data_IF_578034926990
#
_entry.id   IF_578034926990
#
_cell.length_a   1.000
_cell.length_b   1.000
_cell.length_c   1.000
_cell.angle_alpha   90.00
_cell.angle_beta   90.00
_cell.angle_gamma   90.00
#
_symmetry.space_group_name_H-M   'P 1'
#
loop_
_entity.id
_entity.type
_entity.pdbx_description
1 polymer ?
#
# COMPACT_ATOMS: atom_id res chain seq x y z
N UNK A 1 23.35 4.00 -29.05
CA UNK A 1 22.23 4.24 -28.43
C UNK A 1 22.05 4.19 -27.19
N UNK A 2 21.64 5.06 -26.54
CA UNK A 2 21.76 5.29 -24.74
C UNK A 2 20.94 4.53 -24.13
N UNK A 3 21.00 3.09 -23.27
CA UNK A 3 19.96 2.53 -23.25
C UNK A 3 19.09 3.38 -22.05
N UNK A 4 17.57 3.31 -22.07
CA UNK A 4 16.43 4.38 -21.55
C UNK A 4 16.65 3.67 -20.15
N UNK A 5 17.05 5.18 -18.80
CA UNK A 5 17.01 4.94 -18.01
C UNK A 5 15.80 5.23 -17.25
N UNK A 6 15.14 4.44 -16.28
CA UNK A 6 13.87 4.85 -15.41
C UNK A 6 14.07 4.24 -13.91
N UNK A 7 13.64 4.78 -13.18
CA UNK A 7 13.04 4.21 -11.91
C UNK A 7 11.76 3.60 -11.65
N UNK A 8 12.45 2.70 -10.91
CA UNK A 8 10.74 1.94 -10.37
C UNK A 8 10.88 1.90 -8.76
N UNK A 9 9.79 2.46 -8.25
CA UNK A 9 9.74 2.50 -7.08
C UNK A 9 8.36 1.69 -6.05
N UNK A 10 8.49 0.79 -5.36
CA UNK A 10 7.73 0.19 -4.50
C UNK A 10 7.32 1.24 -3.34
N UNK A 11 5.84 1.09 -3.04
CA UNK A 11 5.46 2.27 -2.08
C UNK A 11 5.46 1.84 -0.97
N UNK A 12 5.29 0.69 -0.57
CA UNK A 12 5.02 0.46 1.51
C UNK A 12 6.08 0.45 1.73
N UNK A 13 6.79 0.83 2.63
CA UNK A 13 7.95 0.78 3.18
C UNK A 13 9.34 1.28 2.48
N UNK A 14 9.37 1.95 1.15
CA UNK A 14 10.01 2.34 0.36
C UNK A 14 9.78 3.80 0.03
N UNK A 15 8.49 4.10 -0.44
CA UNK A 15 8.20 5.22 -0.79
C UNK A 15 7.67 6.28 0.74
N UNK A 16 6.93 5.66 1.04
CA UNK A 16 6.17 5.66 2.80
C UNK A 16 6.80 4.50 3.89
N UNK A 17 6.58 5.81 4.97
CA UNK A 17 7.01 4.52 6.09
C UNK A 17 5.62 3.92 7.39
N UNK A 18 5.01 2.99 6.48
CA UNK A 18 3.59 2.98 6.48
C UNK A 18 3.19 1.23 7.51
N UNK A 19 3.98 0.58 7.64
CA UNK A 19 4.22 -0.71 7.82
C UNK A 19 3.75 -0.80 9.16
N UNK A 20 4.23 0.02 9.98
CA UNK A 20 3.95 -0.24 11.06
C UNK A 20 2.41 0.12 11.85
N UNK A 21 1.74 0.77 10.62
CA UNK A 21 0.52 1.07 11.03
C UNK A 21 -0.79 0.57 10.64
N UNK A 22 -0.28 -0.36 9.10
CA UNK A 22 -0.98 -1.87 8.70
C UNK A 22 -0.66 -2.92 9.77
N UNK A 23 0.33 -3.16 10.56
CA UNK A 23 0.43 -3.63 11.89
C UNK A 23 -0.23 -4.12 13.06
N UNK A 24 -0.52 -2.23 13.08
CA UNK A 24 -1.66 -1.52 14.39
C UNK A 24 -2.72 -2.09 14.12
N UNK A 25 -3.02 -1.67 12.69
CA UNK A 25 -4.74 -1.40 12.27
C UNK A 25 -4.87 -3.25 12.21
N UNK A 26 -4.25 -4.11 11.74
CA UNK A 26 -4.28 -5.57 11.74
C UNK A 26 -4.73 -5.79 13.16
N UNK A 27 -4.10 -5.53 14.24
CA UNK A 27 -3.99 -5.71 15.88
C UNK A 27 -5.27 -5.56 15.92
N UNK A 28 -5.70 -3.99 15.81
CA UNK A 28 -7.15 -3.50 15.80
C UNK A 28 -8.11 -4.44 15.56
N UNK A 29 -8.01 -4.50 14.56
CA UNK A 29 -9.48 -5.50 13.94
C UNK A 29 -9.33 -7.21 14.93
N UNK A 30 -8.38 -7.88 14.51
CA UNK A 30 -8.28 -8.98 14.89
C UNK A 30 -8.20 -9.19 17.08
N UNK A 31 -8.03 -8.04 17.73
CA UNK A 31 -8.22 -8.12 18.91
C UNK A 31 -9.22 -7.25 19.95
N UNK A 32 -9.23 -5.88 18.58
CA UNK A 32 -10.16 -5.07 19.53
C UNK A 32 -11.75 -5.51 18.93
N UNK A 33 -11.88 -5.67 17.99
CA UNK A 33 -13.24 -6.20 16.96
C UNK A 33 -13.59 -7.96 17.11
N UNK A 34 -12.43 -8.69 16.85
CA UNK A 34 -12.51 -9.69 17.01
C UNK A 34 -12.35 -10.86 18.02
N UNK A 35 -11.72 -10.51 19.22
CA UNK A 35 -11.55 -10.55 20.09
C UNK A 35 -10.31 -11.78 20.38
N UNK A 36 -9.41 -11.92 19.30
CA UNK A 36 -8.47 -12.53 19.24
C UNK A 36 -7.13 -13.05 20.31
N UNK A 37 -7.28 -12.13 20.84
CA UNK A 37 -6.08 -12.01 21.94
C UNK A 37 -4.13 -12.22 21.79
N UNK A 38 -4.58 -11.81 20.42
CA UNK A 38 -2.99 -11.93 19.63
C UNK A 38 -2.05 -11.11 20.17
N UNK A 39 -0.71 -11.21 20.34
CA UNK A 39 -0.09 -10.88 20.52
C UNK A 39 0.43 -9.94 19.17
N UNK A 40 0.84 -8.45 19.01
CA UNK A 40 1.58 -8.01 17.82
C UNK A 40 2.43 -8.87 16.85
N UNK A 41 3.28 -9.91 17.93
CA UNK A 41 4.51 -10.59 17.17
C UNK A 41 3.63 -11.72 16.40
N UNK A 42 2.26 -12.03 16.87
CA UNK A 42 1.34 -13.27 16.61
C UNK A 42 0.92 -12.85 15.20
N UNK A 43 0.57 -11.40 15.29
CA UNK A 43 -0.55 -10.49 14.44
C UNK A 43 0.05 -10.07 13.32
N UNK A 44 1.68 -9.79 13.32
CA UNK A 44 2.49 -10.03 12.37
C UNK A 44 2.81 -11.27 11.64
N UNK A 45 2.96 -12.40 12.46
CA UNK A 45 2.59 -13.91 11.73
C UNK A 45 1.82 -14.15 10.60
N UNK A 46 1.07 -13.28 10.78
CA UNK A 46 -0.18 -13.82 9.75
C UNK A 46 -0.89 -12.89 8.80
N UNK A 47 0.19 -11.54 8.81
CA UNK A 47 -0.26 -10.59 7.34
C UNK A 47 1.07 -11.24 6.49
N UNK A 48 0.58 -12.36 5.45
CA UNK A 48 0.90 -12.50 4.41
C UNK A 48 0.18 -13.21 3.62
N UNK A 49 -0.34 -13.30 1.94
CA UNK A 49 -1.16 -13.76 1.41
C UNK A 49 -2.28 -13.17 0.94
N UNK A 50 -3.60 -13.30 0.88
CA UNK A 50 -4.56 -12.72 0.81
C UNK A 50 -5.32 -12.68 2.37
N UNK A 51 -6.31 -11.64 2.52
CA UNK A 51 -7.19 -10.72 3.88
C UNK A 51 -7.91 -12.61 4.51
N UNK A 52 -8.47 -13.10 3.27
CA UNK A 52 -9.80 -14.04 3.27
C UNK A 52 -8.85 -15.54 4.11
N UNK A 53 -7.28 -15.93 3.91
CA UNK A 53 -6.68 -16.66 4.42
C UNK A 53 -5.93 -16.37 5.89
N UNK A 54 -5.74 -14.72 5.58
CA UNK A 54 -5.82 -14.77 7.58
C UNK A 54 -6.54 -14.50 8.73
N UNK A 55 -7.99 -15.09 8.08
CA UNK A 55 -9.01 -15.07 8.57
C UNK A 55 -9.51 -16.39 9.09
N UNK A 56 -8.61 -17.34 7.82
CA UNK A 56 -9.39 -19.24 8.41
C UNK A 56 -8.03 -19.25 8.75
N UNK A 57 -6.70 -18.84 9.00
CA UNK A 57 -5.90 -18.76 10.00
C UNK A 57 -6.01 -19.00 11.41
N UNK A 58 -6.57 -17.59 11.91
CA UNK A 58 -6.87 -17.22 12.93
C UNK A 58 -7.51 -18.01 13.90
N UNK A 59 -9.09 -17.65 12.60
CA UNK A 59 -10.58 -18.14 13.42
C UNK A 59 -10.72 -19.47 12.66
N UNK A 60 -9.95 -20.56 12.11
CA UNK A 60 -10.97 -21.41 11.63
C UNK A 60 -11.72 -21.11 9.96
N UNK A 61 -11.52 -21.80 9.37
CA UNK A 61 -12.44 -22.37 8.20
C UNK A 61 -14.07 -22.06 8.39
N UNK A 62 -14.84 -21.17 7.63
CA UNK A 62 -16.02 -21.00 7.56
C UNK A 62 -16.68 -19.99 8.64
N UNK A 63 -15.65 -20.21 9.32
CA UNK A 63 -16.04 -18.86 10.92
C UNK A 63 -16.65 -17.57 10.50
N UNK A 64 -16.16 -17.14 9.44
CA UNK A 64 -17.10 -15.86 8.87
C UNK A 64 -17.64 -16.16 7.15
N UNK A 65 -18.46 -15.33 6.83
CA UNK A 65 -18.82 -15.28 5.30
C UNK A 65 -18.03 -14.54 4.72
N UNK A 66 -17.84 -14.35 3.48
CA UNK A 66 -17.00 -13.70 2.37
C UNK A 66 -17.59 -12.25 2.65
N UNK A 67 -18.33 -12.11 2.82
CA UNK A 67 -19.22 -10.57 2.90
C UNK A 67 -18.57 -9.95 4.60
N UNK A 68 -18.38 -10.87 5.37
CA UNK A 68 -17.97 -10.25 6.93
C UNK A 68 -16.37 -9.78 6.41
N UNK A 69 -15.84 -10.73 5.96
CA UNK A 69 -14.69 -10.89 5.92
C UNK A 69 -13.82 -9.57 4.67
N UNK A 70 -14.41 -9.33 4.19
CA UNK A 70 -14.17 -7.77 3.17
C UNK A 70 -14.79 -6.73 3.85
N UNK A 71 -15.37 -6.65 5.08
CA UNK A 71 -15.65 -5.88 5.84
C UNK A 71 -15.01 -5.45 7.09
N UNK A 72 -14.23 -6.63 7.28
CA UNK A 72 -13.56 -6.71 8.45
C UNK A 72 -12.25 -5.68 7.52
N UNK A 73 -11.78 -6.37 6.43
CA UNK A 73 -10.43 -5.99 5.47
C UNK A 73 -11.38 -4.33 5.02
N UNK A 74 -12.01 -3.80 4.88
CA UNK A 74 -12.32 -2.37 4.71
C UNK A 74 -11.83 -1.91 5.63
N UNK A 75 -12.79 -2.23 7.12
CA UNK A 75 -12.37 -1.52 8.35
C UNK A 75 -10.91 -1.59 8.77
N UNK A 76 -10.24 -2.13 8.68
CA UNK A 76 -8.83 -2.24 8.56
C UNK A 76 -8.19 -1.39 8.16
N UNK A 77 -8.52 -1.65 6.36
CA UNK A 77 -8.03 -0.38 5.39
C UNK A 77 -8.26 1.34 6.01
N UNK A 78 -9.66 1.61 6.20
CA UNK A 78 -10.28 2.97 7.08
C UNK A 78 -9.26 2.95 8.22
N UNK A 79 -8.86 2.20 9.15
CA UNK A 79 -8.39 2.81 10.30
C UNK A 79 -6.84 2.73 10.23
N UNK A 80 -6.49 2.12 9.16
CA UNK A 80 -5.03 2.10 8.40
C UNK A 80 -5.08 3.82 8.43
N UNK A 81 -5.66 3.78 7.26
CA UNK A 81 -5.55 5.61 6.74
C UNK A 81 -5.83 6.83 7.61
N UNK A 82 -7.16 6.20 9.07
CA UNK A 82 -7.05 7.51 9.70
C UNK A 82 -5.90 7.58 10.53
N UNK A 83 -5.11 6.83 11.25
CA UNK A 83 -4.21 6.57 11.56
C UNK A 83 -2.88 6.69 11.35
N UNK A 84 -2.50 6.86 9.76
CA UNK A 84 -1.41 7.22 9.20
C UNK A 84 -1.35 8.51 8.40
N UNK A 85 -2.39 9.05 8.75
CA UNK A 85 -2.88 10.42 7.72
C UNK A 85 -1.51 11.46 8.76
N UNK A 86 -2.09 11.50 10.10
CA UNK A 86 -0.85 12.46 10.52
C UNK A 86 0.55 12.57 10.43
N UNK A 87 0.83 11.48 9.69
CA UNK A 87 2.28 10.54 9.78
C UNK A 87 2.64 10.59 8.40
N UNK A 88 1.95 10.71 7.44
CA UNK A 88 1.99 10.79 6.00
C UNK A 88 2.88 11.75 5.42
N UNK A 89 3.95 11.21 4.85
CA UNK A 89 5.26 11.82 4.47
C UNK A 89 5.77 10.91 3.45
N UNK A 90 6.60 11.42 2.44
CA UNK A 90 7.74 10.51 1.63
C UNK A 90 8.73 10.42 2.84
N UNK A 91 9.66 9.13 2.81
CA UNK A 91 10.78 8.98 3.41
C UNK A 91 11.72 10.26 3.53
N UNK A 92 12.42 10.53 4.17
CA UNK A 92 13.30 11.51 4.42
C UNK A 92 14.42 11.08 2.60
N UNK A 93 14.57 12.29 2.10
CA UNK A 93 15.43 12.57 1.20
C UNK A 93 15.04 12.22 -0.25
N UNK A 94 13.65 11.21 -0.21
CA UNK A 94 13.16 10.68 -1.72
C UNK A 94 12.92 11.77 -2.43
N UNK A 95 11.62 13.14 -1.80
CA UNK A 95 11.13 14.77 -2.40
C UNK A 95 12.49 15.02 -2.99
N UNK A 96 13.64 14.66 -3.05
CA UNK A 96 14.82 15.63 -3.23
C UNK A 96 15.30 14.74 -4.41
N UNK A 97 15.33 13.17 -4.41
CA UNK A 97 15.79 12.28 -5.13
C UNK A 97 15.01 12.79 -6.52
N UNK A 98 13.28 12.47 -6.08
CA UNK A 98 12.50 12.63 -7.32
C UNK A 98 12.63 13.88 -8.31
N UNK A 99 12.55 15.48 -7.42
CA UNK A 99 12.90 16.56 -8.40
C UNK A 99 14.53 16.17 -8.97
N UNK A 100 15.61 15.60 -8.62
CA UNK A 100 16.62 15.85 -9.43
C UNK A 100 16.35 14.87 -10.30
N UNK A 101 15.92 13.87 -10.51
CA UNK A 101 15.33 12.55 -11.34
C UNK A 101 14.70 12.91 -12.37
N UNK A 102 13.34 14.03 -12.17
CA UNK A 102 12.67 14.80 -12.97
C UNK A 102 13.46 15.69 -13.50
N UNK A 103 14.17 16.51 -12.91
CA UNK A 103 15.04 17.06 -13.91
C UNK A 103 15.73 17.07 -14.83
N UNK A 104 16.47 15.61 -15.26
CA UNK A 104 17.50 15.16 -16.11
C UNK A 104 16.23 14.23 -16.66
N UNK A 105 15.11 14.61 -16.62
CA UNK A 105 14.55 13.42 -17.64
C UNK A 105 14.37 12.30 -17.14
N UNK A 106 14.32 11.60 -16.35
CA UNK A 106 14.61 10.52 -15.89
C UNK A 106 12.54 10.24 -15.97
N UNK A 107 12.45 8.78 -16.66
CA UNK A 107 11.02 8.45 -16.13
C UNK A 107 11.06 7.99 -14.74
N UNK A 108 9.71 7.56 -13.82
CA UNK A 108 9.64 7.40 -12.85
C UNK A 108 8.15 6.27 -13.02
N UNK A 109 7.86 5.15 -12.17
CA UNK A 109 7.08 4.61 -11.84
C UNK A 109 6.76 4.05 -10.67
N UNK A 110 5.98 4.43 -10.10
CA UNK A 110 5.00 3.38 -8.76
C UNK A 110 4.92 1.88 -9.29
N UNK A 111 5.50 1.04 -8.59
CA UNK A 111 5.03 -0.38 -8.67
C UNK A 111 4.33 -0.93 -7.49
N UNK A 112 3.30 -1.39 -7.32
CA UNK A 112 2.99 -1.59 -5.74
C UNK A 112 1.90 -2.58 -6.17
N UNK A 113 1.44 -3.39 -4.96
CA UNK A 113 0.72 -4.50 -4.28
C UNK A 113 -0.66 -3.86 -3.63
N UNK A 114 -0.24 -2.74 -3.02
CA UNK A 114 -0.92 -1.88 -2.38
C UNK A 114 -2.46 -1.70 -3.36
N UNK A 115 -3.79 -2.32 -2.51
CA UNK A 115 -5.00 -1.45 -3.51
C UNK A 115 -5.13 -0.59 -3.62
N UNK A 116 -5.87 -0.19 -4.98
CA UNK A 116 -6.18 1.15 -5.73
C UNK A 116 -6.95 2.26 -4.50
N UNK A 117 -7.73 1.32 -3.55
CA UNK A 117 -8.00 2.62 -2.24
C UNK A 117 -7.00 3.19 -2.07
N UNK A 118 -5.92 2.59 -1.18
CA UNK A 118 -4.94 3.23 -0.46
C UNK A 118 -3.76 3.85 -1.50
N UNK A 119 -3.84 3.67 -3.01
CA UNK A 119 -3.11 3.86 -3.77
C UNK A 119 -3.02 5.58 -3.71
N UNK A 120 -4.77 5.45 -4.02
CA UNK A 120 -5.24 7.15 -4.44
C UNK A 120 -5.07 7.52 -2.85
N UNK A 121 -5.38 6.89 -2.07
CA UNK A 121 -5.38 7.60 -0.44
C UNK A 121 -4.19 8.21 -0.04
N UNK A 122 -2.92 7.83 -0.66
CA UNK A 122 -1.69 8.22 -0.14
C UNK A 122 -1.49 9.10 -1.33
N UNK A 123 -1.64 9.20 -2.80
CA UNK A 123 -1.72 9.54 -3.92
C UNK A 123 -2.31 11.15 -3.56
N UNK A 124 -3.29 11.13 -3.07
CA UNK A 124 -4.20 12.48 -2.54
C UNK A 124 -3.59 13.56 -1.53
N UNK A 125 -2.73 12.83 -0.81
CA UNK A 125 -2.06 13.14 0.90
C UNK A 125 -0.69 13.46 0.64
N UNK A 126 0.12 13.21 -0.39
CA UNK A 126 1.21 12.88 -0.83
C UNK A 126 1.54 13.87 -2.15
N UNK A 127 1.72 15.47 -1.90
CA UNK A 127 1.85 16.28 -2.85
C UNK A 127 3.48 16.02 -3.97
N UNK A 128 2.90 15.32 -5.27
CA UNK A 128 4.09 15.15 -6.33
C UNK A 128 3.87 16.34 -7.54
N UNK A 129 3.63 17.46 -6.76
CA UNK A 129 3.29 18.37 -7.69
C UNK A 129 4.32 18.78 -8.90
N UNK A 130 5.55 18.83 -8.43
CA UNK A 130 6.77 18.45 -9.66
C UNK A 130 7.26 17.53 -10.48
N UNK A 131 6.40 16.58 -10.47
CA UNK A 131 6.58 15.51 -11.35
C UNK A 131 5.54 15.92 -12.53
N UNK A 132 6.53 16.14 -13.84
CA UNK A 132 5.25 16.13 -15.14
C UNK A 132 4.74 14.88 -15.29
N UNK A 133 3.51 15.24 -15.58
CA UNK A 133 2.40 13.89 -15.87
C UNK A 133 3.04 12.71 -16.84
N UNK A 134 3.60 13.10 -17.67
CA UNK A 134 4.36 12.30 -18.48
C UNK A 134 5.66 11.46 -18.27
N UNK A 135 6.40 12.22 -16.61
CA UNK A 135 7.01 10.98 -16.23
C UNK A 135 7.11 10.31 -15.30
N UNK A 136 6.01 10.30 -14.67
CA UNK A 136 5.12 9.31 -13.99
C UNK A 136 4.12 8.75 -14.35
N UNK A 137 4.28 7.21 -14.39
CA UNK A 137 3.81 5.85 -14.38
C UNK A 137 2.99 5.23 -13.09
N UNK A 138 2.02 4.41 -13.41
CA UNK A 138 1.81 3.54 -11.94
C UNK A 138 1.45 2.84 -12.74
N UNK A 139 2.06 1.50 -11.93
CA UNK A 139 2.18 -0.15 -11.89
C UNK A 139 1.34 -0.80 -11.33
N UNK A 140 0.25 -1.92 -11.49
CA UNK A 140 -0.10 -2.34 -9.97
C UNK A 140 -0.38 -3.93 -10.56
N UNK A 141 0.07 -4.56 -9.09
CA UNK A 141 0.68 -5.81 -9.26
C UNK A 141 -0.75 -6.57 -8.52
N UNK A 142 -1.82 -6.83 -8.89
CA UNK A 142 -2.48 -7.65 -8.54
C UNK A 142 -2.06 -8.67 -8.21
N UNK A 143 -2.74 -9.65 -6.67
CA UNK A 143 -1.90 -10.51 -5.58
C UNK A 143 -2.28 -11.91 -6.80
N UNK A 144 -3.18 -11.82 -7.60
CA UNK A 144 -3.24 -13.04 -8.60
C UNK A 144 -2.91 -13.44 -9.27
N UNK A 145 -1.69 -13.84 -8.93
CA UNK A 145 -1.25 -15.10 -9.48
C UNK A 145 0.03 -14.73 -10.77
N UNK A 146 1.10 -13.65 -10.32
CA UNK A 146 2.21 -13.56 -10.51
C UNK A 146 1.83 -13.05 -12.23
N UNK A 147 0.93 -12.15 -12.43
CA UNK A 147 0.45 -11.49 -13.78
C UNK A 147 0.97 -9.47 -12.84
N UNK A 148 1.56 -9.49 -13.66
CA UNK A 148 2.05 -7.73 -13.49
C UNK A 148 1.12 -7.05 -14.86
N UNK A 149 0.16 -6.29 -14.45
CA UNK A 149 -0.73 -5.72 -14.93
C UNK A 149 -0.51 -3.57 -15.07
N UNK A 150 0.23 -3.58 -16.02
CA UNK A 150 0.34 -2.16 -16.30
C UNK A 150 -0.89 -1.19 -16.29
N UNK A 151 -1.33 -1.06 -14.94
CA UNK A 151 -2.62 0.46 -15.34
C UNK A 151 -1.65 1.95 -15.33
N UNK A 152 -1.78 2.18 -16.13
CA UNK A 152 -1.25 3.66 -15.81
C UNK A 152 -2.67 4.56 -16.00
N UNK A 153 -2.30 4.62 -14.10
CA UNK A 153 -3.60 5.82 -13.75
C UNK A 153 -3.03 6.98 -14.31
N UNK A 154 -3.87 7.68 -14.36
CA UNK A 154 -3.66 9.54 -15.02
C UNK A 154 -3.56 10.10 -13.48
N UNK A 155 -2.60 10.23 -13.26
CA UNK A 155 -2.78 11.41 -11.78
C UNK A 155 -4.21 12.96 -12.21
N UNK A 156 -5.32 13.19 -11.30
CA UNK A 156 -6.01 13.76 -11.47
C UNK A 156 -5.57 15.62 -11.57
N UNK A 157 -5.44 16.35 -12.68
CA UNK A 157 -5.14 17.68 -13.07
C UNK A 157 -5.38 18.56 -11.90
#
# INVERSE_FOLDING_TARGET
>A
MDTPLAFLFDMNGTMINDMHHHEKAWFDVLNEDLKADMSMAQVKSHMYGKNEELFERVFGKDTFTADEMAAFSLKKEKKYQENFLPHLQLIQGLDSFLHQASEQGIKMAIGTAASPFNVNYVLDHIQLTFLPPAQLSFIYQSNAKGHITLMRMRLPC
#
